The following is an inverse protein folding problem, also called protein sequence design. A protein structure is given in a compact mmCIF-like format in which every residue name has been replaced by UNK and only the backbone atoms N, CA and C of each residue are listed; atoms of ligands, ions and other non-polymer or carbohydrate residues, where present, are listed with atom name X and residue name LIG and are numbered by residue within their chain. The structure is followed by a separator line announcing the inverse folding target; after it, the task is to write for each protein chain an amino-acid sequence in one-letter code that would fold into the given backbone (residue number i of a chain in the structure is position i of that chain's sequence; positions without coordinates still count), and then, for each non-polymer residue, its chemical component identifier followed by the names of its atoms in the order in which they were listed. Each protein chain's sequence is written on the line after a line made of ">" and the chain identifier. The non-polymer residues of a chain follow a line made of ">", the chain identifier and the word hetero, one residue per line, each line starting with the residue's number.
data_IF_536531404483
#
_entry.id   IF_536531404483
#
_cell.length_a   1.000
_cell.length_b   1.000
_cell.length_c   1.000
_cell.angle_alpha   90.00
_cell.angle_beta   90.00
_cell.angle_gamma   90.00
#
_symmetry.space_group_name_H-M   'P 1'
#
loop_
_entity.id
_entity.type
_entity.pdbx_description
1 polymer ?
#
# COMPACT_ATOMS: atom_id res chain seq x y z
N UNK A 1 -11.85 23.13 6.94
CA UNK A 1 -12.87 22.40 6.47
C UNK A 1 -13.68 22.21 7.41
N UNK A 2 -13.40 21.85 9.13
CA UNK A 2 -14.36 21.79 9.66
C UNK A 2 -15.15 23.02 9.54
N UNK A 3 -15.52 24.05 9.88
CA UNK A 3 -16.45 25.11 9.56
C UNK A 3 -17.41 25.51 9.04
N UNK A 4 -17.14 24.73 7.21
CA UNK A 4 -17.88 24.58 6.49
C UNK A 4 -19.25 23.40 6.52
N UNK A 5 -19.04 22.69 7.61
CA UNK A 5 -19.71 20.83 7.88
C UNK A 5 -19.98 21.55 8.97
N UNK A 6 -20.05 22.46 9.88
CA UNK A 6 -21.14 22.72 10.75
C UNK A 6 -22.09 23.75 10.30
N UNK A 7 -21.50 24.57 9.07
CA UNK A 7 -22.88 25.44 8.65
C UNK A 7 -23.52 24.65 7.71
N UNK A 8 -23.46 23.81 6.72
CA UNK A 8 -23.72 22.22 6.34
C UNK A 8 -25.22 21.95 6.71
N UNK A 9 -24.09 21.43 8.50
CA UNK A 9 -25.10 20.95 8.97
C UNK A 9 -26.49 21.86 9.77
N UNK A 10 -25.98 23.12 10.10
CA UNK A 10 -27.07 24.38 11.28
C UNK A 10 -27.89 24.48 9.66
N UNK A 11 -27.47 24.54 8.48
CA UNK A 11 -28.55 25.04 7.40
C UNK A 11 -29.65 23.99 7.08
N UNK A 12 -29.61 22.41 7.23
CA UNK A 12 -30.10 21.38 7.47
C UNK A 12 -31.15 21.73 8.55
N UNK A 13 -30.95 21.99 9.76
CA UNK A 13 -32.03 23.00 10.63
C UNK A 13 -32.53 23.76 10.89
N UNK A 14 -32.44 24.32 9.81
CA UNK A 14 -32.94 25.63 8.86
C UNK A 14 -34.02 24.71 8.11
N UNK A 15 -34.26 23.76 7.36
CA UNK A 15 -35.36 23.81 6.66
C UNK A 15 -36.42 23.12 7.43
N UNK A 16 -36.92 22.85 8.76
CA UNK A 16 -38.16 22.27 9.47
C UNK A 16 -38.44 24.28 9.70
N UNK A 17 -37.52 25.05 10.12
CA UNK A 17 -38.08 26.93 10.01
C UNK A 17 -38.41 27.23 8.67
N UNK A 18 -38.22 27.04 7.76
CA UNK A 18 -38.88 27.23 6.17
C UNK A 18 -39.95 26.37 6.09
N UNK A 19 -40.12 25.21 6.41
CA UNK A 19 -41.36 24.56 6.17
C UNK A 19 -42.45 25.18 7.17
N UNK A 20 -42.36 25.51 8.13
CA UNK A 20 -43.32 26.07 8.95
C UNK A 20 -43.69 27.15 8.39
N UNK A 21 -42.85 28.04 8.13
CA UNK A 21 -43.13 29.47 7.55
C UNK A 21 -43.97 29.07 6.54
N UNK A 22 -44.08 28.30 5.36
CA UNK A 22 -44.56 28.57 4.19
C UNK A 22 -45.34 27.38 4.15
N UNK A 23 -45.84 27.09 5.68
CA UNK A 23 -47.12 25.88 5.94
C UNK A 23 -47.94 27.10 6.60
N UNK A 24 -46.99 28.16 7.72
CA UNK A 24 -48.33 29.37 8.06
C UNK A 24 -48.60 30.48 6.88
N UNK A 25 -48.13 30.25 5.81
CA UNK A 25 -48.30 31.88 4.95
C UNK A 25 -49.06 30.18 4.08
N UNK A 26 -49.35 29.67 4.02
CA UNK A 26 -50.10 28.82 2.42
C UNK A 26 -51.60 28.26 3.19
N UNK A 27 -51.44 27.47 4.30
CA UNK A 27 -52.21 26.49 5.07
C UNK A 27 -53.10 27.25 5.82
N UNK A 28 -52.48 28.30 6.69
CA UNK A 28 -53.73 28.97 8.00
C UNK A 28 -54.22 30.04 7.57
N UNK A 29 -55.50 29.51 7.88
CA UNK A 29 -56.56 30.96 7.77
C UNK A 29 -56.45 32.20 8.26
N UNK A 30 -56.57 33.13 7.63
CA UNK A 30 -55.87 34.46 7.58
C UNK A 30 -56.44 35.37 9.15
N UNK A 31 -57.29 34.42 10.36
CA UNK A 31 -57.97 34.50 11.02
C UNK A 31 -56.83 33.82 12.22
N UNK A 32 -56.20 32.88 11.93
CA UNK A 32 -55.39 32.30 12.78
C UNK A 32 -53.78 32.75 12.80
N UNK A 33 -53.88 33.38 11.44
CA UNK A 33 -52.38 33.79 11.08
C UNK A 33 -52.04 35.00 12.26
N UNK A 34 -51.73 35.18 13.35
CA UNK A 34 -51.21 35.43 14.22
C UNK A 34 -50.13 35.64 14.60
N UNK A 35 -49.68 36.78 14.21
CA UNK A 35 -47.59 37.20 14.09
C UNK A 35 -46.92 36.24 15.27
N UNK A 36 -48.18 36.11 16.77
CA UNK A 36 -47.37 35.46 17.45
C UNK A 36 -46.80 33.87 17.83
N UNK A 37 -48.27 33.23 16.70
CA UNK A 37 -47.74 31.89 16.76
C UNK A 37 -46.91 31.23 15.72
N UNK A 38 -46.70 31.95 14.55
CA UNK A 38 -45.51 31.72 13.44
C UNK A 38 -43.97 32.51 14.14
N UNK A 39 -44.28 33.48 14.69
CA UNK A 39 -42.46 33.75 15.07
C UNK A 39 -42.26 32.89 16.98
N UNK A 40 -43.66 32.21 17.46
CA UNK A 40 -43.06 31.10 18.53
C UNK A 40 -41.92 30.09 17.52
N UNK A 41 -43.06 29.30 16.88
CA UNK A 41 -42.35 28.19 15.81
C UNK A 41 -40.93 28.67 14.97
N UNK A 42 -41.08 29.66 14.37
CA UNK A 42 -39.80 30.08 13.70
C UNK A 42 -38.58 30.33 14.79
N UNK A 43 -39.00 31.00 16.03
CA UNK A 43 -37.66 31.00 16.93
C UNK A 43 -37.47 29.96 17.44
N UNK A 44 -38.40 29.12 18.12
CA UNK A 44 -38.34 27.25 18.13
C UNK A 44 -37.49 26.53 17.47
N UNK A 45 -37.46 26.47 15.83
CA UNK A 45 -36.62 26.20 15.50
C UNK A 45 -35.32 26.70 15.11
N UNK A 46 -35.39 27.77 14.82
CA UNK A 46 -34.25 29.05 14.96
C UNK A 46 -32.92 28.85 16.15
N UNK A 47 -33.52 28.15 17.20
CA UNK A 47 -32.86 27.80 18.56
C UNK A 47 -31.84 27.12 18.26
N UNK A 48 -32.63 25.74 17.75
CA UNK A 48 -32.37 24.62 17.44
C UNK A 48 -30.73 24.32 16.60
N UNK A 49 -31.59 25.28 15.23
CA UNK A 49 -30.44 25.54 13.76
C UNK A 49 -29.06 26.08 14.63
N UNK A 50 -29.41 27.20 15.55
CA UNK A 50 -27.85 27.76 16.30
C UNK A 50 -27.30 27.16 17.14
N UNK A 51 -27.86 26.28 18.06
CA UNK A 51 -27.71 24.90 19.13
C UNK A 51 -27.06 23.82 18.43
N UNK A 52 -27.24 23.27 17.25
CA UNK A 52 -27.08 22.24 16.30
C UNK A 52 -24.79 22.28 16.25
N UNK A 53 -24.56 23.22 15.79
CA UNK A 53 -22.84 23.21 15.93
C UNK A 53 -22.60 22.97 17.11
N UNK A 54 -22.86 23.66 18.31
CA UNK A 54 -22.33 22.77 19.59
C UNK A 54 -21.97 21.40 19.95
N UNK A 55 -23.33 20.64 19.60
CA UNK A 55 -23.84 18.98 19.41
C UNK A 55 -22.54 18.37 18.07
N UNK A 56 -22.53 19.43 17.15
CA UNK A 56 -21.67 18.56 16.09
C UNK A 56 -19.99 18.44 17.04
N UNK A 57 -19.83 19.79 17.47
CA UNK A 57 -18.67 20.17 18.07
C UNK A 57 -18.09 18.85 18.77
N UNK A 58 -18.87 19.12 20.22
CA UNK A 58 -19.03 18.27 21.19
C UNK A 58 -18.87 16.82 21.22
N UNK A 59 -19.65 16.11 19.66
CA UNK A 59 -19.88 14.62 19.30
C UNK A 59 -18.54 14.48 18.66
N UNK A 60 -17.75 15.22 17.93
CA UNK A 60 -17.14 14.83 17.37
C UNK A 60 -15.29 15.07 18.39
N UNK A 61 -15.36 15.75 19.20
CA UNK A 61 -14.31 15.82 19.98
C UNK A 61 -14.52 14.47 20.71
N UNK A 62 -15.81 13.99 21.75
CA UNK A 62 -16.08 12.97 22.25
C UNK A 62 -15.80 11.26 21.01
N UNK A 63 -15.40 11.37 20.09
CA UNK A 63 -15.38 10.37 19.59
C UNK A 63 -13.83 9.79 19.77
N UNK A 64 -13.08 10.22 19.88
CA UNK A 64 -11.51 9.90 20.34
C UNK A 64 -11.25 8.42 20.97
N UNK A 65 -12.39 8.20 22.02
CA UNK A 65 -12.49 7.21 22.90
C UNK A 65 -13.75 6.46 22.95
N UNK A 66 -14.05 5.65 21.90
CA UNK A 66 -15.00 4.77 21.64
C UNK A 66 -15.02 3.31 22.56
N UNK A 67 -13.13 2.77 23.30
CA UNK A 67 -13.53 2.01 23.60
C UNK A 67 -13.98 2.23 25.15
N UNK A 68 -14.77 3.17 26.23
CA UNK A 68 -15.50 3.04 26.90
C UNK A 68 -16.67 3.05 27.17
N UNK A 69 -17.29 2.61 26.29
CA UNK A 69 -19.09 2.54 26.49
C UNK A 69 -19.61 3.55 27.61
N UNK A 70 -19.01 3.31 28.67
CA UNK A 70 -20.09 4.18 29.79
C UNK A 70 -19.54 5.54 30.04
N UNK A 71 -18.26 5.89 29.28
CA UNK A 71 -17.92 7.30 29.48
C UNK A 71 -18.96 7.77 27.98
N UNK A 72 -19.23 6.66 26.96
CA UNK A 72 -19.45 7.48 25.75
C UNK A 72 -21.31 7.60 26.06
N UNK A 73 -21.65 7.12 27.30
CA UNK A 73 -23.33 7.05 27.53
C UNK A 73 -23.12 8.58 28.36
N UNK A 74 -22.24 8.70 29.44
CA UNK A 74 -22.25 10.06 30.38
C UNK A 74 -22.53 11.49 29.20
N UNK A 75 -21.23 11.31 28.55
CA UNK A 75 -21.18 12.56 27.91
C UNK A 75 -21.90 12.91 27.10
N UNK A 76 -22.83 11.67 26.63
CA UNK A 76 -23.94 12.64 25.63
C UNK A 76 -25.22 12.00 26.64
N UNK A 77 -25.50 11.97 27.65
CA UNK A 77 -26.28 12.40 28.78
C UNK A 77 -26.22 13.77 29.26
N UNK A 78 -24.63 13.97 29.65
CA UNK A 78 -24.36 15.59 30.15
C UNK A 78 -24.88 16.44 29.00
N UNK A 79 -24.25 15.83 27.59
CA UNK A 79 -24.71 16.99 26.59
C UNK A 79 -25.71 17.29 26.20
N UNK A 80 -26.49 16.38 25.96
CA UNK A 80 -28.14 16.23 25.92
C UNK A 80 -28.78 17.04 27.30
N UNK A 81 -28.31 17.10 28.52
CA UNK A 81 -29.17 17.79 29.52
C UNK A 81 -28.61 19.41 29.30
N UNK A 82 -27.20 19.46 28.74
CA UNK A 82 -26.64 21.01 28.99
C UNK A 82 -27.17 21.81 27.50
N UNK A 83 -27.88 20.54 26.41
CA UNK A 83 -28.29 21.12 25.18
C UNK A 83 -30.19 21.54 25.52
N UNK A 84 -30.97 20.77 26.16
CA UNK A 84 -32.17 21.14 26.59
C UNK A 84 -32.16 22.26 27.39
N UNK A 85 -31.36 22.13 28.05
CA UNK A 85 -31.14 23.93 29.37
C UNK A 85 -31.07 24.47 29.13
N UNK A 86 -29.95 25.24 28.06
CA UNK A 86 -29.77 25.75 26.90
C UNK A 86 -30.45 26.65 26.24
N UNK A 87 -30.99 25.35 25.42
CA UNK A 87 -32.54 25.64 24.71
C UNK A 87 -33.71 26.48 25.25
N UNK A 88 -33.98 26.02 26.39
CA UNK A 88 -35.08 26.35 27.46
C UNK A 88 -34.85 27.63 28.10
N UNK A 89 -33.35 28.11 28.42
CA UNK A 89 -32.57 29.60 28.91
C UNK A 89 -33.25 30.22 27.87
N UNK A 90 -32.50 30.18 26.34
CA UNK A 90 -32.65 31.48 25.29
C UNK A 90 -34.30 31.28 25.07
N UNK A 91 -35.45 30.26 25.14
CA UNK A 91 -36.36 30.20 24.64
C UNK A 91 -37.08 31.18 25.32
N UNK A 92 -36.84 31.00 26.84
CA UNK A 92 -37.64 31.82 27.76
C UNK A 92 -36.84 33.02 27.63
N UNK A 93 -35.97 33.52 27.55
CA UNK A 93 -35.69 34.52 27.38
C UNK A 93 -36.28 35.44 26.81
N UNK A 94 -36.44 34.66 25.26
CA UNK A 94 -36.84 35.52 24.21
C UNK A 94 -38.36 35.63 24.34
N UNK A 95 -38.59 34.47 24.91
CA UNK A 95 -40.30 34.58 24.76
C UNK A 95 -41.03 35.77 26.14
N UNK A 96 -40.38 36.06 26.92
CA UNK A 96 -41.18 36.19 28.12
C UNK A 96 -41.76 37.57 27.65
N UNK A 97 -41.49 38.22 26.64
CA UNK A 97 -41.54 39.88 26.48
C UNK A 97 -43.08 40.20 25.62
N UNK A 98 -43.03 39.42 24.51
CA UNK A 98 -43.82 39.76 23.85
C UNK A 98 -45.12 38.82 23.40
N UNK A 99 -45.02 37.69 23.20
CA UNK A 99 -46.03 36.79 23.02
C UNK A 99 -46.67 35.46 24.43
N UNK A 100 -45.32 35.46 24.70
CA UNK A 100 -46.07 34.36 25.98
C UNK A 100 -46.97 35.12 26.62
N UNK A 101 -46.87 36.17 27.29
CA UNK A 101 -47.22 36.84 28.21
C UNK A 101 -48.93 37.15 27.71
N UNK A 102 -49.34 37.24 26.38
CA UNK A 102 -50.47 37.99 25.61
C UNK A 102 -51.32 36.59 25.61
N UNK A 103 -50.57 35.24 25.32
CA UNK A 103 -50.97 34.03 24.56
C UNK A 103 -51.54 33.62 25.74
N UNK A 104 -50.65 33.35 27.14
CA UNK A 104 -50.95 32.37 28.43
C UNK A 104 -52.14 33.17 29.18
N UNK A 105 -52.01 34.92 29.37
CA UNK A 105 -53.25 35.26 29.99
C UNK A 105 -54.32 35.49 29.14
N UNK A 106 -54.31 35.13 27.66
CA UNK A 106 -56.09 34.76 26.86
C UNK A 106 -56.79 33.85 27.78
N UNK A 107 -56.19 32.97 28.55
CA UNK A 107 -57.23 31.25 29.21
C UNK A 107 -57.40 32.40 30.62
N UNK A 108 -58.15 32.29 31.01
CA UNK A 108 -59.01 33.01 32.08
C UNK A 108 -58.99 31.71 33.01
N UNK A 109 -58.53 30.86 33.04
CA UNK A 109 -58.83 29.61 34.22
C UNK A 109 -57.12 29.41 34.44
N UNK A 110 -56.48 29.48 35.62
CA UNK A 110 -54.62 29.23 36.03
C UNK A 110 -54.77 27.47 36.05
N UNK A 111 -56.06 26.26 36.16
CA UNK A 111 -55.39 25.34 36.36
C UNK A 111 -55.36 25.17 34.09
N UNK A 112 -55.97 25.94 33.31
CA UNK A 112 -55.87 26.00 32.23
C UNK A 112 -54.16 26.10 31.50
N UNK A 113 -54.22 27.63 32.04
CA UNK A 113 -52.68 27.65 31.93
C UNK A 113 -51.59 26.86 32.42
N UNK A 114 -51.89 25.92 33.67
CA UNK A 114 -50.54 24.91 34.01
C UNK A 114 -50.41 23.77 33.07
N UNK A 115 -52.09 23.24 31.98
CA UNK A 115 -52.12 22.18 31.51
C UNK A 115 -51.56 22.43 29.91
N UNK A 116 -51.69 23.83 29.62
CA UNK A 116 -51.02 24.27 28.42
C UNK A 116 -49.38 24.49 28.38
N UNK A 117 -48.84 25.36 29.64
CA UNK A 117 -47.58 25.02 30.21
C UNK A 117 -46.85 23.81 30.09
N UNK A 118 -48.14 22.61 30.91
CA UNK A 118 -46.98 21.22 30.40
C UNK A 118 -46.90 20.39 29.43
N UNK A 119 -47.78 20.64 28.44
CA UNK A 119 -47.82 20.23 27.53
C UNK A 119 -46.81 20.90 26.28
N UNK A 120 -46.41 22.16 26.61
CA UNK A 120 -45.75 22.78 25.76
C UNK A 120 -44.01 22.38 26.10
N UNK A 121 -43.94 22.09 27.58
CA UNK A 121 -42.99 20.89 28.18
C UNK A 121 -42.71 20.07 27.76
N UNK A 122 -43.55 19.35 27.56
CA UNK A 122 -43.10 17.92 27.13
C UNK A 122 -42.97 17.81 25.49
N UNK A 123 -44.42 18.52 24.65
CA UNK A 123 -44.00 18.60 23.36
C UNK A 123 -41.94 19.08 22.81
N UNK A 124 -41.45 19.95 24.03
CA UNK A 124 -40.30 20.24 23.76
C UNK A 124 -38.88 19.40 24.22
N UNK A 125 -39.59 18.88 25.15
CA UNK A 125 -38.58 17.58 25.65
C UNK A 125 -38.56 16.66 24.40
N UNK A 126 -39.43 16.24 23.92
CA UNK A 126 -39.24 15.01 23.11
C UNK A 126 -38.63 15.40 21.85
N UNK A 127 -39.45 16.51 21.25
CA UNK A 127 -38.35 16.86 20.21
C UNK A 127 -36.76 17.41 20.58
N UNK A 128 -36.84 17.86 21.27
CA UNK A 128 -35.24 17.93 22.05
C UNK A 128 -34.46 16.59 21.81
N UNK A 129 -34.84 15.29 21.94
CA UNK A 129 -34.45 14.41 22.19
C UNK A 129 -34.20 13.91 20.44
N UNK A 130 -35.51 13.84 20.20
CA UNK A 130 -35.40 13.74 18.22
C UNK A 130 -33.98 14.31 17.70
N UNK A 131 -34.28 15.68 18.04
CA UNK A 131 -33.13 16.64 17.14
C UNK A 131 -31.50 16.60 17.82
N UNK A 132 -31.33 16.24 19.06
CA UNK A 132 -30.15 15.44 19.65
C UNK A 132 -30.09 14.19 19.19
N UNK A 133 -30.71 13.47 18.92
CA UNK A 133 -30.13 11.57 18.57
C UNK A 133 -29.66 11.55 17.15
N UNK A 134 -30.51 12.75 16.39
CA UNK A 134 -30.77 12.33 15.20
C UNK A 134 -29.17 13.13 14.84
N UNK A 135 -28.81 14.01 15.00
CA UNK A 135 -27.82 14.95 14.60
C UNK A 135 -26.53 14.06 15.49
N UNK A 136 -26.78 13.31 16.46
CA UNK A 136 -25.75 12.66 16.63
C UNK A 136 -25.48 11.82 15.94
N UNK A 137 -26.26 10.81 15.71
CA UNK A 137 -26.51 9.92 14.90
C UNK A 137 -25.87 9.91 13.44
N UNK A 138 -26.58 11.00 12.58
CA UNK A 138 -25.55 11.66 11.84
C UNK A 138 -24.23 12.03 11.78
N UNK A 139 -23.84 12.70 12.10
CA UNK A 139 -22.28 12.67 13.01
C UNK A 139 -21.49 11.63 12.64
N UNK A 140 -22.41 10.34 13.55
CA UNK A 140 -21.37 9.31 13.80
C UNK A 140 -21.09 8.40 12.45
N UNK A 141 -22.21 8.57 11.41
CA UNK A 141 -22.11 7.94 10.83
C UNK A 141 -21.23 8.93 9.18
N UNK A 142 -21.40 9.84 9.69
CA UNK A 142 -20.95 10.73 8.27
C UNK A 142 -19.04 10.08 8.67
N UNK A 143 -18.65 9.97 10.12
CA UNK A 143 -17.66 9.76 10.51
C UNK A 143 -17.21 8.49 10.19
N UNK A 144 -18.42 7.94 10.48
CA UNK A 144 -17.71 6.28 10.34
C UNK A 144 -17.42 6.17 8.49
N UNK A 145 -18.35 6.70 7.91
CA UNK A 145 -18.34 6.66 6.43
C UNK A 145 -16.16 7.27 6.19
N UNK A 146 -16.10 8.50 6.67
CA UNK A 146 -14.96 8.69 6.18
C UNK A 146 -13.71 8.37 6.94
N UNK A 147 -13.95 7.81 7.79
CA UNK A 147 -13.09 6.93 8.36
C UNK A 147 -12.53 5.66 7.60
N UNK A 148 -14.07 4.73 6.99
CA UNK A 148 -13.75 4.05 6.40
C UNK A 148 -13.46 4.00 5.04
N UNK A 149 -13.53 5.14 4.11
CA UNK A 149 -12.75 5.71 3.07
C UNK A 149 -12.09 6.00 3.02
N UNK A 150 -11.10 6.88 4.19
CA UNK A 150 -9.64 6.70 4.12
C UNK A 150 -8.15 5.55 4.76
N UNK A 151 -9.31 4.77 4.96
CA UNK A 151 -9.07 3.34 5.58
C UNK A 151 -8.24 2.67 4.29
N UNK A 152 -9.95 2.57 3.33
CA UNK A 152 -10.03 1.77 2.02
C UNK A 152 -8.70 2.58 1.03
N UNK A 153 -8.65 3.88 0.83
CA UNK A 153 -7.60 4.50 0.28
C UNK A 153 -6.08 4.11 0.68
N UNK A 154 -5.80 4.19 2.33
CA UNK A 154 -4.60 3.75 2.50
C UNK A 154 -4.12 2.69 2.49
N UNK A 155 -5.01 1.03 2.55
CA UNK A 155 -5.06 0.06 2.05
C UNK A 155 -4.71 0.08 0.34
N UNK A 156 -5.32 0.41 -0.43
CA UNK A 156 -5.41 0.70 -1.98
C UNK A 156 -4.11 1.16 -2.13
N UNK A 157 -3.73 1.95 -1.83
CA UNK A 157 -1.83 2.69 -1.62
C UNK A 157 -0.92 1.63 -1.21
N UNK A 158 -1.37 1.35 -0.21
CA UNK A 158 0.12 0.53 0.02
C UNK A 158 0.22 -1.34 -0.86
N UNK A 159 -1.20 -1.65 -1.11
CA UNK A 159 -1.69 -2.52 -2.18
C UNK A 159 -0.35 -1.90 -3.20
N UNK A 160 -0.83 -0.84 -4.15
CA UNK A 160 0.48 -0.18 -5.20
C UNK A 160 1.56 -0.24 -5.02
N UNK A 161 2.19 -0.19 -3.71
CA UNK A 161 3.26 -0.03 -3.19
C UNK A 161 3.88 -1.20 -3.17
N UNK A 162 3.55 -2.06 -2.51
CA UNK A 162 3.92 -3.43 -2.63
C UNK A 162 3.57 -3.93 -4.11
N UNK A 163 2.77 -3.84 -4.81
CA UNK A 163 3.25 -4.10 -6.56
C UNK A 163 4.30 -3.88 -7.13
N UNK A 164 4.40 -2.33 -6.78
CA UNK A 164 5.44 -1.63 -7.47
C UNK A 164 6.78 -2.38 -7.38
N UNK A 165 7.01 -2.72 -5.60
CA UNK A 165 7.99 -2.70 -5.26
C UNK A 165 8.68 -4.22 -5.59
N UNK A 166 7.49 -5.35 -5.89
CA UNK A 166 7.77 -6.22 -6.39
C UNK A 166 8.06 -6.37 -8.28
N UNK A 167 7.46 -5.72 -8.72
CA UNK A 167 8.00 -5.16 -10.15
C UNK A 167 9.44 -4.68 -10.05
N UNK A 168 9.78 -3.81 -9.39
CA UNK A 168 11.11 -3.69 -9.24
C UNK A 168 12.36 -4.74 -9.06
N UNK A 169 11.73 -5.39 -7.77
CA UNK A 169 12.56 -6.80 -7.44
C UNK A 169 12.91 -7.61 -8.92
N UNK A 170 11.29 -7.89 -9.37
CA UNK A 170 11.68 -8.49 -10.27
C UNK A 170 12.52 -8.25 -11.86
N UNK A 171 12.12 -6.93 -12.21
CA UNK A 171 13.25 -6.29 -12.72
C UNK A 171 14.54 -6.15 -12.36
N UNK A 172 14.82 -5.75 -11.63
CA UNK A 172 16.18 -6.35 -10.57
C UNK A 172 16.49 -7.67 -11.11
N UNK A 173 15.80 -8.73 -11.30
CA UNK A 173 16.37 -10.08 -11.31
C UNK A 173 16.68 -10.48 -12.78
N UNK A 174 15.71 -9.35 -13.86
CA UNK A 174 16.09 -9.86 -14.86
C UNK A 174 17.26 -8.20 -15.68
N UNK A 175 18.29 -8.84 -16.31
CA UNK A 175 18.93 -8.11 -16.89
C UNK A 175 18.55 -7.44 -18.45
N UNK A 176 17.92 -6.44 -18.18
CA UNK A 176 17.56 -5.73 -19.03
C UNK A 176 18.62 -5.33 -20.13
N UNK A 177 19.17 -5.37 -19.95
CA UNK A 177 20.27 -5.32 -21.37
C UNK A 177 20.51 -6.77 -21.91
N UNK A 178 20.77 -8.25 -21.09
CA UNK A 178 20.88 -9.14 -21.74
C UNK A 178 19.61 -9.22 -22.97
N UNK A 179 18.19 -8.81 -22.16
CA UNK A 179 17.28 -9.02 -22.72
C UNK A 179 17.12 -8.46 -24.46
N UNK A 180 17.62 -7.39 -24.25
CA UNK A 180 17.28 -6.55 -25.37
C UNK A 180 18.59 -7.52 -26.31
N UNK A 181 19.42 -7.84 -25.93
CA UNK A 181 20.38 -8.05 -26.51
C UNK A 181 20.06 -9.56 -27.28
N UNK A 182 19.84 -10.17 -26.38
CA UNK A 182 19.25 -11.39 -27.19
C UNK A 182 17.92 -11.32 -28.44
N UNK A 183 17.13 -10.33 -27.36
CA UNK A 183 15.80 -9.92 -29.06
C UNK A 183 16.97 -9.50 -30.01
N UNK A 184 17.67 -8.54 -30.30
CA UNK A 184 18.77 -8.56 -31.70
C UNK A 184 19.18 -9.25 -32.02
N UNK A 185 20.23 -10.42 -31.37
CA UNK A 185 20.30 -11.49 -31.84
C UNK A 185 19.70 -12.14 -32.43
N UNK A 186 18.46 -12.77 -32.02
CA UNK A 186 17.19 -13.23 -32.45
C UNK A 186 16.48 -12.70 -33.99
N UNK A 187 16.49 -11.33 -33.57
CA UNK A 187 15.99 -10.67 -35.26
C UNK A 187 17.62 -10.57 -36.35
N UNK A 188 18.59 -10.87 -36.11
CA UNK A 188 19.87 -10.46 -36.92
C UNK A 188 19.45 -12.40 -37.67
N UNK A 189 19.78 -12.83 -36.57
CA UNK A 189 19.34 -14.76 -37.22
C UNK A 189 18.55 -14.87 -38.23
N UNK A 190 16.91 -14.16 -37.99
CA UNK A 190 15.69 -14.04 -38.86
C UNK A 190 16.29 -13.61 -40.18
N UNK A 191 16.89 -12.27 -39.97
CA UNK A 191 17.27 -11.34 -41.51
C UNK A 191 18.63 -12.42 -41.83
N UNK A 192 19.31 -13.27 -41.43
CA UNK A 192 20.05 -14.35 -41.95
C UNK A 192 19.51 -15.47 -42.51
N UNK A 193 17.95 -15.72 -42.66
CA UNK A 193 17.24 -16.64 -43.05
C UNK A 193 17.67 -17.70 -42.00
N UNK A 194 18.10 -18.10 -40.84
CA UNK A 194 18.88 -19.07 -39.63
C UNK A 194 17.32 -19.30 -39.07
N UNK A 195 16.57 -19.44 -39.25
CA UNK A 195 15.30 -19.31 -38.78
C UNK A 195 15.23 -20.56 -37.53
N UNK A 196 15.68 -21.83 -38.11
CA UNK A 196 16.04 -22.56 -36.33
C UNK A 196 16.71 -22.25 -35.39
N UNK A 197 17.92 -21.66 -35.92
CA UNK A 197 18.59 -21.04 -34.74
C UNK A 197 17.63 -20.00 -33.89
N UNK A 198 17.27 -19.36 -34.73
CA UNK A 198 16.25 -17.88 -34.14
C UNK A 198 15.15 -18.49 -32.81
N UNK A 199 14.64 -19.64 -33.72
CA UNK A 199 13.48 -20.66 -32.73
C UNK A 199 13.74 -21.21 -31.37
N UNK A 200 15.42 -21.69 -31.66
CA UNK A 200 15.85 -22.29 -30.37
C UNK A 200 16.53 -21.50 -29.49
N UNK A 201 16.75 -20.66 -29.75
CA UNK A 201 17.42 -19.07 -28.66
C UNK A 201 15.70 -18.87 -28.09
N UNK A 202 14.83 -18.59 -29.18
CA UNK A 202 13.47 -17.85 -28.07
C UNK A 202 13.05 -19.02 -27.15
N UNK A 203 13.21 -20.09 -27.65
CA UNK A 203 12.75 -20.57 -26.72
C UNK A 203 13.57 -21.37 -25.46
N UNK A 204 14.98 -21.44 -25.28
CA UNK A 204 15.63 -21.12 -24.21
C UNK A 204 15.42 -19.92 -23.44
N UNK A 205 15.39 -18.93 -24.03
CA UNK A 205 14.89 -17.68 -23.55
C UNK A 205 13.38 -17.48 -22.59
N UNK A 206 12.34 -18.06 -23.63
CA UNK A 206 11.44 -18.43 -22.76
C UNK A 206 11.44 -19.61 -21.67
N UNK A 207 12.53 -20.67 -20.98
CA UNK A 207 12.38 -21.11 -20.49
C UNK A 207 13.29 -20.38 -19.02
N UNK A 208 14.20 -19.71 -19.41
CA UNK A 208 15.15 -18.73 -18.63
C UNK A 208 14.08 -18.01 -17.85
N UNK A 209 13.16 -17.52 -18.79
CA UNK A 209 12.14 -16.35 -18.16
C UNK A 209 11.20 -16.65 -17.21
N UNK A 210 11.07 -17.95 -17.41
CA UNK A 210 9.44 -18.57 -16.46
C UNK A 210 10.08 -19.31 -15.26
N UNK A 211 11.60 -19.67 -15.17
CA UNK A 211 12.30 -19.83 -14.18
C UNK A 211 12.53 -18.56 -13.20
N UNK A 212 12.84 -17.48 -13.76
CA UNK A 212 13.27 -16.47 -13.21
C UNK A 212 11.74 -15.71 -12.37
N UNK A 213 11.08 -15.61 -13.26
CA UNK A 213 9.49 -14.97 -13.04
C UNK A 213 8.61 -16.03 -12.36
N UNK A 214 9.35 -17.35 -12.29
CA UNK A 214 8.48 -18.14 -11.16
C UNK A 214 8.34 -18.07 -9.73
N UNK A 215 7.80 -17.86 -8.90
CA UNK A 215 7.34 -17.80 -7.41
C UNK A 215 8.02 -18.80 -7.33
N UNK A 216 9.99 -18.52 -7.02
CA UNK A 216 10.35 -19.72 -6.34
C UNK A 216 10.45 -19.20 -4.68
N UNK A 217 9.49 -19.75 -4.01
CA UNK A 217 9.70 -19.85 -2.64
C UNK A 217 10.92 -20.19 -1.69
N UNK A 218 11.55 -21.41 -2.84
CA UNK A 218 12.85 -22.22 -2.42
C UNK A 218 13.46 -21.43 -2.23
N UNK A 219 14.35 -21.15 -1.05
CA UNK A 219 15.31 -20.67 -1.30
C UNK A 219 16.80 -20.76 -1.50
N UNK A 220 16.56 -21.83 -1.98
CA UNK A 220 17.94 -23.01 -2.36
C UNK A 220 17.10 -24.00 -3.44
N UNK A 221 18.21 -24.48 -4.49
CA UNK A 221 17.50 -25.22 -5.02
C UNK A 221 18.84 -26.27 -5.63
N UNK A 222 18.56 -27.53 -5.98
CA UNK A 222 20.04 -28.33 -6.81
C UNK A 222 20.73 -27.74 -7.53
N UNK A 223 22.32 -28.27 -7.11
CA UNK A 223 22.82 -27.46 -8.23
C UNK A 223 22.85 -27.92 -9.45
N UNK A 224 22.29 -29.20 -9.77
CA UNK A 224 21.96 -29.86 -11.05
C UNK A 224 20.92 -28.64 -11.50
N UNK A 225 20.19 -28.39 -10.94
CA UNK A 225 19.04 -27.59 -11.63
C UNK A 225 19.80 -26.16 -11.59
N UNK A 226 20.80 -24.90 -11.35
CA UNK A 226 20.98 -23.75 -11.37
C UNK A 226 22.14 -24.35 -12.53
N UNK A 227 22.89 -25.25 -13.12
CA UNK A 227 23.78 -25.52 -14.03
C UNK A 227 22.80 -25.80 -15.25
N UNK A 228 21.78 -26.41 -14.93
CA UNK A 228 20.83 -26.58 -16.56
C UNK A 228 20.30 -25.46 -16.63
N UNK A 229 20.05 -24.43 -16.16
CA UNK A 229 19.39 -22.73 -16.29
C UNK A 229 20.79 -21.93 -16.18
N UNK A 230 22.02 -22.23 -15.69
CA UNK A 230 22.74 -21.66 -16.39
C UNK A 230 23.46 -21.90 -17.63
N UNK A 231 23.32 -23.08 -18.08
CA UNK A 231 23.74 -23.94 -19.64
C UNK A 231 22.51 -22.65 -20.28
N UNK A 232 21.31 -22.84 -20.18
CA UNK A 232 20.31 -22.22 -21.22
C UNK A 232 20.90 -20.35 -21.45
N UNK A 233 21.28 -19.71 -20.56
CA UNK A 233 21.78 -18.46 -20.28
C UNK A 233 23.49 -18.31 -20.98
N UNK A 234 24.20 -19.21 -21.28
CA UNK A 234 25.45 -19.59 -21.82
C UNK A 234 25.08 -19.70 -23.37
N UNK A 235 24.28 -20.76 -23.53
CA UNK A 235 23.69 -21.43 -25.30
C UNK A 235 23.37 -20.06 -26.00
N UNK A 236 22.92 -19.17 -25.17
CA UNK A 236 22.02 -18.06 -25.77
C UNK A 236 23.71 -16.69 -25.76
N UNK A 237 24.17 -16.60 -25.01
CA UNK A 237 25.66 -16.39 -25.18
C UNK A 237 26.54 -16.32 -26.11
N UNK A 238 26.93 -17.68 -26.49
CA UNK A 238 27.49 -18.33 -27.54
C UNK A 238 27.12 -18.23 -28.73
N UNK A 239 25.88 -18.23 -28.73
CA UNK A 239 24.97 -17.72 -30.40
C UNK A 239 25.57 -16.01 -30.37
N UNK A 240 25.26 -15.27 -29.21
CA UNK A 240 25.42 -14.06 -29.25
C UNK A 240 26.60 -13.53 -29.79
N UNK A 241 28.01 -13.70 -29.41
CA UNK A 241 29.00 -13.90 -29.60
C UNK A 241 29.83 -14.48 -30.52
N UNK A 242 28.90 -15.29 -31.60
CA UNK A 242 29.50 -16.00 -32.81
C UNK A 242 30.58 -17.11 -32.40
N UNK A 243 30.41 -17.71 -31.64
CA UNK A 243 31.64 -18.67 -30.76
C UNK A 243 32.95 -17.53 -30.53
N UNK A 244 32.97 -16.93 -30.16
CA UNK A 244 33.95 -15.94 -29.51
C UNK A 244 33.87 -16.54 -28.12
N UNK A 245 32.94 -17.02 -27.47
CA UNK A 245 33.00 -17.63 -26.11
C UNK A 245 32.95 -19.20 -25.61
N UNK A 246 33.86 -19.32 -25.13
CA UNK A 246 34.44 -20.67 -24.96
C UNK A 246 34.68 -21.42 -23.41
N UNK A 247 33.65 -21.82 -23.29
CA UNK A 247 32.75 -22.10 -21.74
C UNK A 247 33.28 -23.68 -21.46
N UNK A 248 33.63 -24.09 -20.05
CA UNK A 248 34.02 -25.20 -19.68
C UNK A 248 33.31 -24.85 -18.34
N UNK A 249 32.77 -25.79 -18.07
CA UNK A 249 31.88 -26.25 -16.79
C UNK A 249 32.31 -27.92 -15.78
N UNK A 250 33.31 -27.76 -14.93
CA UNK A 250 33.59 -28.90 -14.44
C UNK A 250 32.68 -29.01 -13.23
N UNK A 251 32.21 -30.47 -12.46
CA UNK A 251 31.24 -30.51 -11.68
C UNK A 251 31.29 -31.75 -11.02
N UNK A 252 31.53 -32.62 -10.06
CA UNK A 252 30.92 -33.42 -9.84
C UNK A 252 29.78 -34.14 -9.86
N UNK A 253 29.45 -34.75 -10.86
CA UNK A 253 27.33 -35.78 -10.16
C UNK A 253 27.34 -36.32 -9.16
N UNK A 254 27.82 -36.08 -7.87
CA UNK A 254 27.70 -36.59 -6.57
C UNK A 254 27.29 -35.52 -6.05
N UNK A 255 27.48 -34.09 -6.36
CA UNK A 255 26.82 -32.54 -6.27
C UNK A 255 25.66 -32.17 -7.16
N UNK A 256 25.10 -32.96 -7.61
CA UNK A 256 24.03 -32.52 -8.00
C UNK A 256 23.37 -32.37 -6.84
N UNK A 257 22.39 -33.22 -5.92
CA UNK A 257 21.74 -32.43 -5.21
C UNK A 257 22.33 -31.99 -3.87
N UNK A 258 23.69 -31.34 -4.16
CA UNK A 258 23.64 -30.22 -3.05
C UNK A 258 23.41 -28.94 -2.87
N UNK A 259 22.70 -28.22 -2.20
CA UNK A 259 21.58 -27.00 -2.14
C UNK A 259 22.51 -25.63 -2.60
N UNK A 260 22.12 -24.73 -3.49
CA UNK A 260 22.72 -23.56 -3.62
C UNK A 260 21.57 -22.13 -3.98
N UNK A 261 22.12 -21.34 -3.65
CA UNK A 261 20.81 -20.49 -4.11
C UNK A 261 20.26 -19.90 -6.09
N UNK A 262 19.05 -20.01 -6.05
CA UNK A 262 19.25 -20.15 -7.81
C UNK A 262 19.51 -18.64 -8.08
N UNK A 263 20.17 -18.86 -9.17
CA UNK A 263 20.80 -17.70 -10.40
C UNK A 263 21.98 -17.42 -9.78
N UNK A 264 22.48 -18.03 -8.90
CA UNK A 264 23.95 -17.98 -7.75
C UNK A 264 25.16 -17.78 -9.01
N UNK A 265 25.33 -18.54 -10.00
CA UNK A 265 26.32 -18.68 -10.84
C UNK A 265 25.90 -17.45 -12.19
N UNK A 266 24.70 -17.08 -12.17
CA UNK A 266 24.64 -15.81 -13.22
C UNK A 266 25.54 -14.66 -13.58
N UNK A 267 25.29 -13.75 -12.67
CA UNK A 267 26.08 -12.72 -12.27
C UNK A 267 27.88 -12.72 -12.12
N UNK A 268 27.84 -14.04 -11.95
CA UNK A 268 29.45 -14.05 -12.07
C UNK A 268 29.86 -14.17 -13.02
N UNK A 269 28.93 -15.20 -13.93
CA UNK A 269 29.41 -15.24 -15.50
C UNK A 269 29.54 -14.22 -16.32
N UNK A 270 28.22 -13.38 -16.22
CA UNK A 270 27.80 -12.12 -16.95
C UNK A 270 29.07 -11.21 -16.47
N UNK A 271 29.78 -11.13 -15.02
CA UNK A 271 30.88 -10.50 -15.12
C UNK A 271 32.02 -10.88 -15.70
N UNK A 272 32.21 -12.04 -16.28
CA UNK A 272 33.02 -12.63 -17.01
C UNK A 272 33.26 -12.20 -18.48
N UNK A 273 31.74 -12.29 -18.80
CA UNK A 273 31.43 -12.20 -20.77
C UNK A 273 31.46 -10.49 -20.35
N UNK A 274 31.67 -9.84 -19.58
CA UNK A 274 31.70 -8.43 -19.56
C UNK A 274 33.23 -7.74 -20.14
N UNK A 275 33.62 -8.56 -18.95
CA UNK A 275 35.29 -7.82 -19.01
C UNK A 275 36.29 -9.02 -20.21
N UNK A 276 36.34 -10.24 -20.24
CA UNK A 276 36.74 -11.20 -20.57
C UNK A 276 36.41 -11.59 -22.31
N UNK A 277 34.83 -11.26 -22.84
CA UNK A 277 34.87 -11.28 -24.04
C UNK A 277 34.28 -9.95 -24.96
N UNK A 278 33.58 -8.86 -24.19
CA UNK A 278 32.59 -7.87 -24.98
C UNK A 278 33.93 -6.69 -25.56
N UNK A 279 34.86 -6.36 -24.77
CA UNK A 279 35.75 -5.51 -25.25
C UNK A 279 36.65 -5.85 -26.70
N UNK A 280 36.85 -7.31 -26.37
CA UNK A 280 38.07 -8.09 -27.16
C UNK A 280 37.29 -8.60 -28.32
N UNK A 281 38.04 -8.55 -29.25
CA UNK A 281 37.85 -9.79 -30.80
C UNK A 281 38.37 -10.86 -30.49
N UNK A 282 39.42 -11.26 -29.70
CA UNK A 282 39.58 -12.45 -29.53
C UNK A 282 38.55 -13.01 -28.87
N UNK A 283 38.88 -14.70 -28.79
CA UNK A 283 37.91 -15.71 -27.83
C UNK A 283 38.26 -16.04 -26.51
N UNK A 284 37.25 -15.21 -25.42
CA UNK A 284 37.14 -15.49 -24.24
C UNK A 284 36.69 -16.38 -23.66
N UNK A 285 37.82 -16.95 -22.66
CA UNK A 285 37.36 -18.74 -22.09
C UNK A 285 36.94 -18.27 -20.62
N UNK A 286 35.76 -19.05 -20.57
CA UNK A 286 35.58 -19.22 -19.10
C UNK A 286 35.78 -20.37 -18.45
N UNK A 287 36.45 -20.95 -17.55
CA UNK A 287 36.09 -21.97 -16.33
C UNK A 287 35.54 -21.89 -15.45
N UNK A 288 34.58 -23.22 -15.63
CA UNK A 288 33.41 -22.55 -13.86
C UNK A 288 33.82 -24.31 -13.43
N UNK A 289 34.18 -24.20 -12.44
CA UNK A 289 34.61 -25.49 -11.35
C UNK A 289 34.16 -25.48 -10.23
N UNK A 290 33.45 -26.44 -10.01
CA UNK A 290 32.81 -26.91 -8.39
C UNK A 290 33.11 -28.10 -7.56
N UNK A 291 33.83 -28.26 -6.74
CA UNK A 291 34.89 -29.18 -5.80
C UNK A 291 33.53 -29.22 -4.85
N UNK A 292 33.73 -30.30 -3.78
CA UNK A 292 33.96 -30.80 -2.34
C UNK A 292 35.17 -30.54 -1.85
N UNK A 293 34.78 -30.24 -0.80
CA UNK A 293 36.46 -29.59 0.12
C UNK A 293 35.80 -29.20 1.23
N UNK A 294 35.97 -30.65 2.31
CA UNK A 294 35.63 -31.25 3.28
C UNK A 294 34.11 -30.85 3.76
N UNK A 295 33.44 -30.25 4.33
CA UNK A 295 31.57 -29.99 4.63
C UNK A 295 31.76 -28.59 4.10
N UNK A 296 32.50 -28.50 2.76
CA UNK A 296 32.21 -27.03 2.07
C UNK A 296 32.41 -26.99 0.70
N UNK A 297 31.50 -27.04 -0.33
CA UNK A 297 31.39 -26.32 -1.78
C UNK A 297 32.24 -25.56 -2.11
N UNK A 298 32.80 -25.53 -3.16
CA UNK A 298 34.29 -24.81 -3.59
C UNK A 298 33.70 -24.66 -4.92
N UNK A 299 33.10 -23.57 -5.60
CA UNK A 299 33.24 -22.75 -6.81
C UNK A 299 33.96 -21.92 -7.03
N UNK A 300 34.87 -22.25 -8.74
CA UNK A 300 35.92 -21.47 -9.16
C UNK A 300 35.20 -20.98 -9.99
N UNK A 301 35.15 -19.62 -10.86
CA UNK A 301 35.13 -19.12 -12.02
C UNK A 301 36.09 -18.08 -12.26
N UNK A 302 36.63 -18.62 -13.58
CA UNK A 302 38.49 -17.93 -14.00
C UNK A 302 37.62 -17.55 -15.52
N UNK A 303 38.27 -16.55 -15.95
CA UNK A 303 38.27 -16.00 -16.85
C UNK A 303 39.75 -15.72 -17.40
N UNK A 304 39.81 -15.38 -18.93
CA UNK A 304 41.05 -14.96 -19.63
C UNK A 304 41.32 -13.51 -19.88
N UNK A 305 40.57 -12.73 -19.32
CA UNK A 305 40.05 -11.66 -19.82
C UNK A 305 41.51 -10.60 -19.68
N UNK A 306 41.44 -9.94 -20.68
CA UNK A 306 42.69 -9.02 -20.80
C UNK A 306 42.38 -7.70 -20.02
N UNK A 307 41.68 -7.08 -19.51
CA UNK A 307 41.17 -5.84 -18.86
C UNK A 307 41.95 -5.74 -17.50
N UNK A 308 42.79 -5.13 -17.54
CA UNK A 308 43.80 -5.14 -16.23
C UNK A 308 42.58 -4.97 -14.94
N UNK A 309 43.12 -6.04 -13.54
CA UNK A 309 42.22 -6.00 -12.82
C UNK A 309 42.12 -4.99 -11.58
N UNK A 310 43.08 -4.11 -12.00
CA UNK A 310 43.37 -3.07 -11.02
C UNK A 310 41.97 -1.98 -11.44
N UNK A 311 41.71 -2.33 -12.74
CA UNK A 311 40.89 -0.95 -13.25
C UNK A 311 39.13 -1.79 -13.52
N UNK A 312 38.94 -2.46 -12.92
CA UNK A 312 37.76 -3.14 -12.51
C UNK A 312 37.30 -2.93 -11.41
N UNK A 313 36.09 -2.16 -11.45
CA UNK A 313 35.39 -1.92 -10.42
C UNK A 313 34.48 -2.54 -10.00
N UNK A 314 34.74 -3.66 -9.29
CA UNK A 314 33.52 -4.53 -8.77
C UNK A 314 32.60 -4.29 -7.82
N UNK A 315 32.78 -3.05 -7.10
CA UNK A 315 31.91 -1.58 -5.93
C UNK A 315 30.95 -1.45 -7.18
N UNK A 316 30.67 -1.27 -8.19
CA UNK A 316 29.71 -0.57 -9.35
C UNK A 316 28.78 -1.74 -9.74
N UNK A 317 29.05 -3.06 -9.64
CA UNK A 317 28.39 -4.10 -10.17
C UNK A 317 27.61 -4.66 -9.19
N UNK A 318 26.01 -3.81 -9.13
CA UNK A 318 24.67 -4.49 -9.01
C UNK A 318 24.63 -6.11 -8.57
N UNK A 319 24.87 -6.68 -9.75
CA UNK A 319 24.97 -8.13 -9.83
C UNK A 319 26.19 -8.90 -8.37
N UNK A 320 27.17 -8.28 -8.58
CA UNK A 320 28.26 -9.08 -7.62
C UNK A 320 28.22 -8.69 -6.07
N UNK A 321 27.87 -7.27 -6.07
CA UNK A 321 27.37 -6.89 -4.45
C UNK A 321 26.03 -8.02 -3.96
N UNK A 322 25.07 -7.90 -4.85
CA UNK A 322 23.87 -8.74 -4.53
C UNK A 322 23.92 -9.76 -3.99
N UNK A 323 25.28 -11.04 -5.10
CA UNK A 323 25.25 -12.31 -4.86
C UNK A 323 25.89 -12.02 -3.50
N UNK A 324 26.85 -11.06 -3.23
CA UNK A 324 27.90 -11.39 -1.79
C UNK A 324 26.49 -11.26 -0.68
N UNK A 325 26.29 -10.16 -0.67
CA UNK A 325 24.99 -9.51 0.46
C UNK A 325 23.84 -11.00 0.67
N UNK A 326 23.27 -11.43 -0.56
CA UNK A 326 22.46 -12.48 -0.68
C UNK A 326 23.20 -13.69 0.32
N UNK A 327 24.19 -14.40 -0.07
CA UNK A 327 25.07 -15.30 0.57
C UNK A 327 25.40 -14.96 2.06
N UNK A 328 25.81 -14.13 2.22
CA UNK A 328 26.01 -13.24 3.89
C UNK A 328 24.45 -13.65 4.80
N UNK A 329 23.52 -13.04 4.12
CA UNK A 329 22.35 -13.47 4.45
C UNK A 329 21.68 -15.03 4.95
N UNK A 330 22.08 -15.76 3.69
CA UNK A 330 21.45 -17.14 3.97
C UNK A 330 22.56 -18.06 4.60
N UNK A 331 24.02 -17.61 4.86
CA UNK A 331 25.04 -18.36 5.41
C UNK A 331 25.49 -17.52 6.64
N UNK A 332 25.47 -16.51 7.02
CA UNK A 332 26.23 -16.26 7.61
C UNK A 332 27.89 -16.03 7.50
N UNK A 333 28.67 -16.23 8.57
CA UNK A 333 30.06 -16.48 8.49
C UNK A 333 30.63 -18.06 7.73
N UNK A 334 29.39 -18.76 7.68
CA UNK A 334 29.51 -19.73 7.19
C UNK A 334 29.79 -19.98 5.23
N UNK A 335 30.47 -18.79 4.79
CA UNK A 335 30.71 -18.48 3.27
C UNK A 335 31.82 -18.56 2.96
N UNK A 336 32.27 -17.71 2.17
CA UNK A 336 33.29 -16.84 1.64
C UNK A 336 33.46 -16.72 0.22
N UNK A 337 33.79 -15.12 -0.15
CA UNK A 337 32.95 -14.78 -1.29
C UNK A 337 34.17 -13.82 -1.70
N UNK A 338 35.58 -14.24 -2.85
CA UNK A 338 36.53 -13.67 -3.12
C UNK A 338 36.79 -12.98 -4.43
N UNK A 339 37.54 -11.98 -5.01
CA UNK A 339 37.51 -11.96 -6.30
C UNK A 339 39.13 -11.20 -6.72
N UNK A 340 39.55 -12.48 -7.00
CA UNK A 340 41.37 -12.00 -7.17
C UNK A 340 41.96 -12.08 -8.63
N UNK A 341 42.72 -11.68 -9.04
CA UNK A 341 43.78 -11.66 -10.47
C UNK A 341 43.80 -13.19 -10.93
N UNK A 342 43.25 -13.29 -12.20
CA UNK A 342 44.03 -14.92 -12.76
C UNK A 342 45.23 -14.77 -13.56
N UNK A 343 45.89 -15.53 -13.72
CA UNK A 343 47.11 -16.32 -14.42
C UNK A 343 46.88 -16.86 -15.44
N UNK A 344 47.86 -16.40 -16.41
CA UNK A 344 48.41 -15.09 -16.87
C UNK A 344 47.34 -13.88 -16.89
N UNK A 345 46.42 -13.55 -16.76
CA UNK A 345 45.87 -12.32 -17.37
C UNK A 345 44.10 -13.04 -16.74
N UNK A 346 43.29 -12.23 -16.44
CA UNK A 346 41.32 -11.89 -16.05
C UNK A 346 41.45 -12.20 -15.03
N UNK A 347 40.01 -12.50 -14.59
CA UNK A 347 39.66 -12.04 -12.86
C UNK A 347 39.20 -13.90 -12.70
N UNK A 348 39.64 -14.42 -11.39
CA UNK A 348 38.97 -15.59 -10.75
C UNK A 348 38.29 -14.99 -9.35
N UNK A 349 37.13 -15.75 -9.69
CA UNK A 349 35.96 -15.56 -8.69
C UNK A 349 35.61 -16.93 -7.25
N UNK A 350 36.53 -16.66 -6.51
CA UNK A 350 35.78 -18.23 -5.39
C UNK A 350 35.09 -18.05 -4.29
N UNK A 351 34.24 -18.64 -4.41
CA UNK A 351 33.17 -18.83 -3.51
C UNK A 351 33.07 -20.27 -2.86
N UNK A 352 32.86 -20.76 -1.25
CA UNK A 352 32.85 -21.25 -0.38
C UNK A 352 31.77 -21.39 0.35
N UNK A 353 30.92 -22.41 0.12
CA UNK A 353 29.33 -22.45 0.81
C UNK A 353 29.16 -23.85 1.56
N UNK A 354 28.60 -23.74 2.37
CA UNK A 354 28.28 -24.53 3.37
C UNK A 354 27.62 -25.90 2.39
N UNK A 355 28.24 -27.59 2.50
CA UNK A 355 27.23 -28.74 2.17
C UNK A 355 26.12 -28.75 2.83
N UNK A 356 24.91 -28.41 1.63
CA UNK A 356 23.34 -28.89 2.26
C UNK A 356 23.25 -29.98 0.91
N UNK A 357 22.51 -30.44 2.02
CA UNK A 357 21.22 -31.48 0.79
C UNK A 357 19.78 -31.27 1.59
N UNK A 358 18.74 -31.63 0.75
CA UNK A 358 17.25 -31.72 1.18
C UNK A 358 17.04 -32.73 2.07
N UNK A 359 17.07 -32.12 3.04
CA UNK A 359 16.42 -32.90 4.14
C UNK A 359 15.51 -34.01 3.87
N UNK A 360 15.32 -35.08 3.55
CA UNK A 360 14.64 -36.26 2.98
C UNK A 360 13.34 -35.93 4.22
#
# INVERSE_FOLDING_TARGET
>A
MRIRKSIFVSAIWLLPTLLVVIESFIFLPKSLRNNSFTIYFVSFWSVRAVLAPLIIFYTIKTWVDYNRTIRFFLVHLLGFFLFSVLFWFITYFFLQDTLYRNWLFGFSNEGTKLAVFGLIVDNSLSINIIVYVSTVAFCYIWEFFRRNTEANQKAAALERSLLNSRLELLKGQLNTHFLFNTLHTISSLVIRNKGEEANSILLKLGELLRFALKDNKEQLIPLEKEIEILQLYLDIQQTRFNNRLDIKIHYAQELNKVLVPPLLFQPLVENAIKYAVEPFKETGKIGIDVKKVNDMISVTIADNGQTPFETINFNTGIGLQNTKERLEQLFGKNQSFSIQPNQPAGTMIDLFLPLQFNAK
#
